data_IF_650256338833
#
_entry.id   IF_650256338833
#
_cell.length_a   1.000
_cell.length_b   1.000
_cell.length_c   1.000
_cell.angle_alpha   90.00
_cell.angle_beta   90.00
_cell.angle_gamma   90.00
#
_symmetry.space_group_name_H-M   'P 1'
#
loop_
_entity.id
_entity.type
_entity.pdbx_description
1 polymer ?
#
# COMPACT_ATOMS: atom_id res chain seq x y z
N UNK A 1 -45.58 -55.28 -19.91
CA UNK A 1 -45.00 -55.02 -18.40
C UNK A 1 -44.73 -54.13 -18.23
N UNK A 2 -44.80 -53.24 -17.54
CA UNK A 2 -46.04 -52.83 -16.05
C UNK A 2 -46.92 -51.50 -16.66
N UNK A 3 -47.79 -51.33 -16.25
CA UNK A 3 -48.84 -50.39 -16.30
C UNK A 3 -48.72 -49.61 -15.55
N UNK A 4 -49.01 -47.65 -15.96
CA UNK A 4 -50.17 -47.57 -15.31
C UNK A 4 -50.58 -46.81 -14.17
N UNK A 5 -51.25 -45.59 -13.85
CA UNK A 5 -51.27 -43.80 -13.72
C UNK A 5 -52.12 -43.61 -12.77
N UNK A 6 -52.32 -42.15 -12.49
CA UNK A 6 -52.55 -41.40 -11.52
C UNK A 6 -53.10 -41.29 -10.44
N UNK A 7 -53.16 -39.92 -9.79
CA UNK A 7 -54.25 -39.41 -9.06
C UNK A 7 -53.73 -38.03 -8.92
N UNK A 8 -53.99 -36.56 -9.33
CA UNK A 8 -55.49 -36.11 -9.23
C UNK A 8 -55.71 -35.32 -7.77
N UNK A 9 -56.00 -34.37 -8.21
CA UNK A 9 -56.98 -33.06 -6.90
C UNK A 9 -55.84 -32.56 -6.09
N UNK A 10 -56.42 -31.41 -5.21
CA UNK A 10 -57.56 -30.67 -5.41
C UNK A 10 -57.11 -29.21 -5.15
N UNK A 11 -57.75 -28.54 -5.59
CA UNK A 11 -58.68 -26.93 -5.56
C UNK A 11 -58.71 -26.38 -3.93
N UNK A 12 -58.45 -25.19 -3.89
CA UNK A 12 -59.33 -24.08 -2.80
C UNK A 12 -58.42 -23.31 -2.96
N UNK A 13 -58.71 -21.81 -3.18
CA UNK A 13 -59.57 -20.87 -3.51
C UNK A 13 -60.27 -20.81 -1.76
N UNK A 14 -60.11 -19.60 -1.06
CA UNK A 14 -60.83 -19.57 0.25
C UNK A 14 -60.76 -18.20 0.48
N UNK A 15 -61.15 -17.71 -0.03
CA UNK A 15 -61.52 -15.70 0.36
C UNK A 15 -63.12 -16.04 1.64
N UNK A 16 -62.26 -15.79 2.57
CA UNK A 16 -63.13 -15.39 3.66
C UNK A 16 -63.07 -13.88 4.54
N UNK A 17 -64.71 -13.47 3.68
CA UNK A 17 -65.10 -12.12 4.39
C UNK A 17 -65.82 -12.39 5.08
N UNK A 18 -66.08 -11.18 5.90
CA UNK A 18 -67.18 -10.93 6.86
C UNK A 18 -67.39 -11.35 8.08
N UNK A 19 -67.23 -10.82 9.08
CA UNK A 19 -68.29 -10.43 10.25
C UNK A 19 -68.65 -8.79 10.53
N UNK A 20 -69.30 -8.55 9.69
CA UNK A 20 -70.88 -8.41 10.37
C UNK A 20 -70.71 -6.69 11.39
N UNK A 21 -71.69 -5.76 10.58
CA UNK A 21 -73.10 -5.44 11.13
C UNK A 21 -73.05 -4.69 12.07
N UNK A 22 -73.84 -3.70 11.95
CA UNK A 22 -75.39 -3.27 11.67
C UNK A 22 -75.61 -1.85 11.94
N UNK A 23 -76.71 -1.02 11.01
CA UNK A 23 -76.68 0.34 11.13
C UNK A 23 -77.03 0.97 12.64
N UNK A 24 -77.63 2.33 12.42
CA UNK A 24 -78.27 3.13 11.37
C UNK A 24 -78.32 4.30 12.08
N UNK A 25 -78.55 5.32 11.16
CA UNK A 25 -79.27 6.38 11.59
C UNK A 25 -79.40 7.10 13.17
N UNK A 26 -78.37 8.52 13.05
CA UNK A 26 -78.32 10.02 13.68
C UNK A 26 -78.21 10.95 13.45
N UNK A 27 -78.45 11.12 12.33
CA UNK A 27 -78.95 13.00 12.21
C UNK A 27 -77.98 13.95 12.80
N UNK A 28 -77.83 14.90 12.13
CA UNK A 28 -77.56 16.19 12.44
C UNK A 28 -76.31 16.71 13.09
N UNK A 29 -74.89 17.30 11.91
CA UNK A 29 -75.48 18.68 12.46
C UNK A 29 -73.74 19.22 12.15
N UNK A 30 -73.85 19.64 10.54
CA UNK A 30 -72.52 20.46 10.12
C UNK A 30 -72.63 21.84 11.39
N UNK A 31 -71.40 21.44 12.20
CA UNK A 31 -70.26 22.30 12.84
C UNK A 31 -69.16 22.83 11.77
N UNK A 32 -69.31 23.89 10.81
CA UNK A 32 -68.57 24.77 9.98
C UNK A 32 -67.13 24.63 11.36
N UNK A 33 -66.07 23.89 11.12
CA UNK A 33 -65.09 24.22 12.03
C UNK A 33 -63.99 24.90 11.50
N UNK A 34 -64.15 26.55 11.69
CA UNK A 34 -63.19 27.62 11.20
C UNK A 34 -61.72 26.46 11.39
N UNK A 35 -61.06 26.19 10.47
CA UNK A 35 -59.70 25.97 10.18
C UNK A 35 -59.05 27.27 10.84
N UNK A 36 -59.17 27.93 11.75
CA UNK A 36 -57.88 29.09 12.39
C UNK A 36 -56.39 28.42 11.52
N UNK A 37 -56.24 28.99 10.69
CA UNK A 37 -55.31 29.01 9.89
C UNK A 37 -54.32 29.67 10.60
N UNK A 38 -53.45 28.91 11.31
CA UNK A 38 -51.99 29.09 12.07
C UNK A 38 -51.26 29.84 10.81
N UNK A 39 -51.40 31.42 10.96
CA UNK A 39 -50.10 31.70 10.40
C UNK A 39 -48.80 31.11 11.10
N UNK A 40 -48.15 30.43 10.53
CA UNK A 40 -46.49 30.48 11.53
C UNK A 40 -46.10 32.28 10.88
N UNK A 41 -46.05 32.64 11.61
CA UNK A 41 -45.21 34.10 11.11
C UNK A 41 -43.51 33.74 11.29
N UNK A 42 -43.32 33.68 10.53
CA UNK A 42 -42.08 33.51 10.33
C UNK A 42 -41.09 35.01 10.24
N UNK A 43 -41.60 35.98 10.65
CA UNK A 43 -41.25 37.38 10.90
C UNK A 43 -40.24 37.01 12.23
N UNK A 44 -39.46 36.39 11.90
CA UNK A 44 -38.46 36.91 13.60
C UNK A 44 -37.12 37.79 12.63
N UNK A 45 -36.79 38.69 12.63
CA UNK A 45 -35.98 39.79 12.53
C UNK A 45 -34.50 39.11 12.27
N UNK A 46 -33.98 38.17 11.18
CA UNK A 46 -32.34 38.27 11.58
C UNK A 46 -31.97 39.53 12.28
N UNK A 47 -31.50 39.90 13.53
CA UNK A 47 -30.76 40.73 13.72
C UNK A 47 -30.17 41.38 12.84
N UNK A 48 -30.03 42.28 12.00
CA UNK A 48 -29.37 42.92 10.87
C UNK A 48 -28.37 44.10 12.09
N UNK A 49 -27.08 43.94 12.24
CA UNK A 49 -26.37 44.63 12.66
C UNK A 49 -24.98 43.81 13.56
N UNK A 50 -24.22 42.94 12.38
CA UNK A 50 -23.26 43.09 12.79
C UNK A 50 -22.59 43.69 11.41
N UNK A 51 -22.51 45.09 11.55
CA UNK A 51 -21.76 45.97 10.65
C UNK A 51 -20.55 46.03 10.51
N UNK A 52 -20.15 44.92 9.27
CA UNK A 52 -18.33 44.80 9.23
C UNK A 52 -17.92 45.84 8.53
N UNK A 53 -17.15 46.31 9.92
CA UNK A 53 -16.17 47.57 9.57
C UNK A 53 -15.02 47.12 8.31
N UNK A 54 -15.68 48.30 7.16
CA UNK A 54 -14.68 48.09 6.35
C UNK A 54 -13.15 48.49 7.12
N UNK A 55 -12.39 47.56 6.42
CA UNK A 55 -10.36 47.31 6.91
C UNK A 55 -10.16 48.74 6.53
N UNK A 56 -9.31 49.37 7.40
CA UNK A 56 -8.35 50.38 6.58
C UNK A 56 -7.48 49.96 6.32
N UNK A 57 -6.53 51.07 5.82
CA UNK A 57 -4.90 50.77 4.71
C UNK A 57 -4.07 50.54 6.15
N UNK A 58 -4.14 50.92 7.21
CA UNK A 58 -3.35 50.64 7.80
C UNK A 58 -3.39 49.11 8.84
N UNK A 59 -4.64 48.54 8.50
CA UNK A 59 -4.69 47.28 8.90
C UNK A 59 -4.69 46.05 8.08
N UNK A 60 -4.44 46.63 6.92
CA UNK A 60 -4.05 45.83 5.59
C UNK A 60 -2.81 45.65 6.23
N UNK A 61 -2.12 46.46 5.99
CA UNK A 61 -0.87 46.63 5.69
C UNK A 61 -0.13 46.12 7.08
N UNK A 62 -0.43 46.12 8.31
CA UNK A 62 0.31 45.48 9.64
C UNK A 62 0.23 43.85 9.22
N UNK A 63 -1.36 43.89 8.74
CA UNK A 63 -1.52 42.29 8.50
C UNK A 63 -0.48 41.72 7.62
N UNK A 64 -0.39 42.04 6.26
CA UNK A 64 0.60 41.77 5.92
C UNK A 64 1.47 41.35 5.74
N UNK A 65 2.48 42.14 6.92
CA UNK A 65 3.70 42.47 7.06
C UNK A 65 3.54 41.25 8.15
N UNK A 66 2.77 41.00 8.80
CA UNK A 66 2.80 39.68 9.93
C UNK A 66 2.83 38.30 9.18
N UNK A 67 2.20 38.22 8.44
CA UNK A 67 1.97 37.08 7.44
C UNK A 67 3.43 36.70 6.46
N UNK A 68 3.61 37.92 6.28
CA UNK A 68 4.96 37.83 5.55
C UNK A 68 6.06 37.28 6.42
N UNK A 69 6.34 37.97 7.45
CA UNK A 69 7.28 37.69 8.40
C UNK A 69 7.20 36.15 9.20
N UNK A 70 6.05 35.69 9.17
CA UNK A 70 5.59 34.15 9.71
C UNK A 70 5.87 33.52 8.41
N UNK A 71 5.17 33.44 7.25
CA UNK A 71 5.33 32.76 6.25
C UNK A 71 6.94 32.63 5.92
N UNK A 72 7.89 33.76 6.52
CA UNK A 72 9.17 33.40 6.21
C UNK A 72 9.81 32.37 6.78
N UNK A 73 9.85 32.19 7.86
CA UNK A 73 10.13 31.19 8.74
C UNK A 73 9.80 29.96 8.44
N UNK A 74 8.28 30.06 8.26
CA UNK A 74 7.31 28.82 8.56
C UNK A 74 7.75 27.45 7.43
N UNK A 75 7.97 28.67 6.38
CA UNK A 75 8.09 27.68 4.95
C UNK A 75 9.34 26.52 4.47
N UNK A 76 10.55 27.39 4.97
CA UNK A 76 11.51 26.39 5.16
C UNK A 76 11.40 25.16 6.35
N UNK A 77 10.82 25.49 7.13
CA UNK A 77 10.15 24.22 8.11
C UNK A 77 9.73 23.11 8.08
N UNK A 78 8.74 23.55 7.44
CA UNK A 78 7.82 22.74 6.54
C UNK A 78 8.22 21.44 5.85
N UNK A 79 9.49 22.20 4.61
CA UNK A 79 9.77 21.23 3.84
C UNK A 79 10.82 20.61 4.37
N UNK A 80 11.67 21.11 5.07
CA UNK A 80 12.38 19.77 5.83
C UNK A 80 11.98 18.98 6.46
N UNK A 81 10.96 18.81 7.22
CA UNK A 81 9.85 18.05 8.00
C UNK A 81 9.15 17.33 6.52
N UNK A 82 8.72 17.44 5.53
CA UNK A 82 8.86 16.84 4.47
C UNK A 82 9.54 15.25 4.03
N UNK A 83 11.14 16.28 3.82
CA UNK A 83 12.32 15.79 3.18
C UNK A 83 12.81 14.28 4.46
N UNK A 84 12.66 14.88 5.64
CA UNK A 84 12.78 13.92 6.93
C UNK A 84 11.39 12.51 6.63
N UNK A 85 10.14 13.39 6.91
CA UNK A 85 9.23 12.29 5.89
C UNK A 85 9.74 11.13 5.01
N UNK A 86 10.23 11.64 4.07
CA UNK A 86 10.58 10.67 3.07
C UNK A 86 11.43 9.96 3.19
N UNK A 87 13.03 10.76 4.12
CA UNK A 87 13.58 9.68 4.02
C UNK A 87 13.22 8.33 5.05
N UNK A 88 12.60 9.07 5.96
CA UNK A 88 11.72 7.71 7.09
C UNK A 88 11.16 6.60 6.88
N UNK A 89 10.29 6.81 5.42
CA UNK A 89 9.57 6.21 5.07
C UNK A 89 10.33 5.06 4.30
N UNK A 90 11.15 5.75 3.33
CA UNK A 90 12.05 4.95 2.72
C UNK A 90 12.70 4.00 3.46
N UNK A 91 13.19 4.53 4.76
CA UNK A 91 13.93 3.25 5.51
C UNK A 91 13.32 2.63 6.03
N UNK A 92 12.30 2.76 6.08
CA UNK A 92 11.18 1.78 7.20
C UNK A 92 10.61 0.76 5.81
N UNK A 93 10.19 1.39 4.51
CA UNK A 93 10.13 0.82 3.61
C UNK A 93 11.48 -0.58 3.07
N UNK A 94 12.32 0.08 3.18
CA UNK A 94 13.95 -1.51 2.94
C UNK A 94 13.74 -2.26 4.09
N UNK A 95 13.68 -1.52 5.09
CA UNK A 95 13.90 -2.48 6.04
C UNK A 95 12.61 -3.86 6.39
N UNK A 96 11.27 -3.11 5.75
CA UNK A 96 10.15 -4.26 6.00
C UNK A 96 10.25 -4.98 4.51
N UNK A 97 10.66 -4.62 3.43
CA UNK A 97 11.27 -5.80 2.27
C UNK A 97 12.07 -6.55 2.84
N UNK A 98 13.10 -6.11 3.67
CA UNK A 98 14.34 -7.05 3.72
C UNK A 98 14.30 -8.29 4.86
N UNK A 99 12.92 -7.70 5.87
CA UNK A 99 12.55 -8.39 6.91
C UNK A 99 11.38 -9.52 6.19
N UNK A 100 10.74 -9.23 4.97
CA UNK A 100 9.98 -9.99 4.61
C UNK A 100 10.89 -10.97 3.70
N UNK A 101 11.71 -10.80 2.78
CA UNK A 101 12.81 -11.39 2.01
C UNK A 101 13.41 -12.94 3.25
N UNK A 102 14.06 -12.17 4.60
CA UNK A 102 14.48 -13.20 5.69
C UNK A 102 13.46 -14.13 5.72
N UNK A 103 12.29 -13.80 5.64
CA UNK A 103 11.05 -14.82 6.32
C UNK A 103 10.73 -15.87 5.06
N UNK A 104 10.37 -15.15 4.10
CA UNK A 104 10.53 -15.93 2.78
C UNK A 104 11.43 -17.07 2.67
N UNK A 105 12.60 -16.71 2.86
CA UNK A 105 13.81 -17.80 3.16
C UNK A 105 13.73 -18.45 4.24
N UNK A 106 13.61 -17.99 5.28
CA UNK A 106 13.08 -19.37 6.63
C UNK A 106 12.33 -20.22 6.17
N UNK A 107 11.03 -19.59 5.42
CA UNK A 107 10.18 -20.26 5.17
C UNK A 107 10.05 -21.49 4.03
N UNK A 108 10.45 -21.31 2.88
CA UNK A 108 10.51 -21.75 1.95
C UNK A 108 12.26 -22.50 1.53
N UNK A 109 13.00 -22.43 2.38
CA UNK A 109 14.54 -22.84 2.61
C UNK A 109 15.71 -22.27 1.52
N UNK A 110 14.86 -21.60 0.31
CA UNK A 110 16.00 -21.28 -0.73
C UNK A 110 15.31 -19.36 -0.90
N UNK A 111 16.46 -18.89 -1.28
CA UNK A 111 16.28 -17.49 -1.91
C UNK A 111 15.65 -16.94 -3.38
N UNK A 112 14.71 -16.24 -3.63
CA UNK A 112 14.19 -15.84 -4.87
C UNK A 112 15.25 -15.26 -5.51
N UNK A 113 16.21 -16.24 -6.63
CA UNK A 113 17.02 -15.78 -7.17
C UNK A 113 16.06 -16.37 -9.11
N UNK A 114 15.39 -16.81 -8.86
CA UNK A 114 14.74 -17.01 -10.15
C UNK A 114 13.38 -16.92 -10.49
N UNK A 115 12.80 -16.59 -11.44
CA UNK A 115 11.75 -15.98 -11.72
C UNK A 115 10.72 -17.18 -11.63
N UNK A 116 10.83 -18.54 -11.83
CA UNK A 116 10.31 -19.81 -11.77
C UNK A 116 10.72 -20.18 -10.61
N UNK A 117 10.13 -21.44 -10.15
CA UNK A 117 9.98 -22.42 -9.09
C UNK A 117 9.39 -23.55 -10.40
N UNK A 118 10.61 -24.71 -9.49
CA UNK A 118 10.86 -26.29 -10.18
C UNK A 118 10.32 -27.15 -8.53
N UNK A 119 9.97 -28.17 -8.95
CA UNK A 119 9.82 -29.10 -7.51
C UNK A 119 9.77 -28.38 -6.42
N UNK A 120 9.13 -27.58 -6.03
CA UNK A 120 9.33 -26.54 -5.09
C UNK A 120 10.27 -26.24 -4.43
N UNK A 121 11.34 -25.96 -5.22
CA UNK A 121 12.99 -25.66 -4.88
C UNK A 121 13.01 -24.44 -6.25
N UNK A 122 14.05 -23.34 -5.75
CA UNK A 122 14.90 -22.68 -7.12
C UNK A 122 14.23 -23.46 -8.60
N UNK A 123 14.23 -22.37 -9.51
CA UNK A 123 13.98 -22.60 -10.99
C UNK A 123 14.85 -22.36 -11.80
N UNK A 124 15.25 -22.30 -12.55
CA UNK A 124 16.30 -22.09 -13.80
C UNK A 124 16.16 -21.08 -14.34
N UNK A 125 15.75 -19.92 -14.23
CA UNK A 125 15.96 -18.59 -14.81
C UNK A 125 15.82 -17.45 -13.98
N UNK A 126 17.49 -17.58 -13.75
CA UNK A 126 17.95 -16.65 -12.44
C UNK A 126 17.63 -15.03 -13.12
N UNK A 127 17.66 -14.62 -11.55
CA UNK A 127 17.42 -12.90 -11.64
C UNK A 127 18.12 -12.39 -10.85
N UNK A 128 18.85 -11.15 -10.86
CA UNK A 128 20.07 -10.25 -10.34
C UNK A 128 19.37 -9.50 -9.18
N UNK A 129 18.00 -8.97 -9.78
CA UNK A 129 17.64 -8.17 -8.82
C UNK A 129 15.87 -8.23 -8.68
N UNK A 130 15.64 -8.23 -7.36
CA UNK A 130 14.46 -8.25 -7.20
C UNK A 130 13.52 -6.15 -7.35
N UNK A 131 12.95 -6.19 -7.63
CA UNK A 131 12.46 -4.79 -8.11
C UNK A 131 11.16 -4.13 -7.81
N UNK A 132 11.03 -3.12 -7.08
CA UNK A 132 9.15 -2.79 -6.70
C UNK A 132 9.19 -2.31 -8.41
N UNK A 133 7.79 -1.77 -8.24
CA UNK A 133 7.53 -0.98 -9.23
C UNK A 133 8.30 0.54 -9.45
N UNK A 134 7.81 1.26 -10.27
CA UNK A 134 8.38 2.32 -10.15
C UNK A 134 9.41 2.68 -11.07
N UNK A 135 9.91 3.87 -11.37
CA UNK A 135 11.06 4.46 -12.31
C UNK A 135 12.53 3.56 -11.81
N UNK A 136 13.04 3.50 -12.92
CA UNK A 136 14.54 2.54 -13.03
C UNK A 136 15.22 3.61 -12.19
N UNK A 137 16.11 3.95 -11.28
CA UNK A 137 16.91 4.56 -11.08
C UNK A 137 18.05 5.46 -11.85
N UNK A 138 18.60 6.28 -12.35
CA UNK A 138 19.67 6.64 -12.97
C UNK A 138 20.59 6.18 -12.31
N UNK A 139 22.15 6.14 -12.93
CA UNK A 139 23.39 6.13 -12.62
C UNK A 139 24.47 6.48 -13.43
N UNK A 140 25.29 7.02 -12.49
CA UNK A 140 26.48 7.92 -12.82
C UNK A 140 27.33 7.22 -14.13
N UNK A 141 27.68 8.09 -15.15
CA UNK A 141 27.91 7.80 -16.41
C UNK A 141 29.15 6.63 -16.72
N UNK A 142 29.99 6.86 -15.29
CA UNK A 142 31.54 6.23 -15.85
C UNK A 142 31.43 4.92 -14.49
N UNK A 143 30.34 4.45 -13.74
CA UNK A 143 30.35 3.68 -12.38
C UNK A 143 30.44 1.88 -13.65
N UNK A 144 31.33 1.69 -13.57
CA UNK A 144 31.15 -0.31 -13.81
C UNK A 144 30.59 -1.00 -12.93
N UNK A 145 30.60 -0.67 -11.49
CA UNK A 145 30.16 -1.25 -10.26
C UNK A 145 29.12 -1.34 -10.16
N UNK A 146 28.23 0.03 -10.61
CA UNK A 146 26.73 0.36 -10.50
C UNK A 146 25.72 -0.17 -11.05
N UNK A 147 26.45 -0.68 -12.59
CA UNK A 147 26.11 -0.80 -13.37
C UNK A 147 24.98 -2.00 -13.27
N UNK A 148 24.77 -3.01 -12.57
CA UNK A 148 24.41 -3.91 -12.68
C UNK A 148 22.54 -3.61 -11.96
N UNK A 149 22.48 -2.71 -10.80
CA UNK A 149 21.62 -2.16 -10.45
C UNK A 149 20.62 -1.96 -11.40
N UNK A 150 21.33 -1.68 -12.56
CA UNK A 150 19.62 -1.06 -14.08
C UNK A 150 19.83 -2.15 -15.10
N UNK A 151 21.36 -3.03 -15.04
CA UNK A 151 21.05 -4.02 -16.62
C UNK A 151 20.94 -5.19 -16.10
N UNK A 152 20.54 -5.22 -14.58
CA UNK A 152 20.96 -6.59 -14.69
C UNK A 152 19.53 -7.01 -14.43
N UNK A 153 19.46 -8.83 -14.48
CA UNK A 153 18.25 -9.18 -15.01
C UNK A 153 17.14 -9.17 -13.82
N UNK A 154 15.90 -8.33 -13.69
CA UNK A 154 14.80 -7.68 -12.82
C UNK A 154 13.83 -9.15 -13.17
N UNK A 155 13.00 -9.14 -11.73
CA UNK A 155 12.00 -9.25 -11.31
C UNK A 155 11.31 -8.98 -10.62
N UNK A 156 9.52 -8.77 -10.14
CA UNK A 156 8.68 -7.67 -9.22
C UNK A 156 8.97 -8.67 -8.16
N UNK A 157 9.62 -8.03 -7.28
CA UNK A 157 9.31 -8.12 -5.49
C UNK A 157 8.09 -8.49 -4.80
N UNK A 158 6.92 -8.03 -5.67
CA UNK A 158 5.47 -8.36 -5.03
C UNK A 158 5.16 -10.14 -5.61
N UNK A 159 5.78 -10.70 -6.99
CA UNK A 159 5.45 -11.60 -7.31
C UNK A 159 5.95 -12.69 -6.11
N UNK A 160 7.22 -12.57 -5.86
CA UNK A 160 8.07 -13.64 -4.69
C UNK A 160 7.12 -13.15 -3.27
N UNK A 161 7.19 -11.91 -2.91
CA UNK A 161 6.79 -12.04 -1.32
C UNK A 161 5.16 -11.62 -1.51
N UNK A 162 4.46 -11.44 -2.00
CA UNK A 162 2.72 -11.05 -2.37
C UNK A 162 1.85 -12.24 -3.03
N UNK A 163 2.59 -12.62 -4.06
CA UNK A 163 1.44 -13.36 -4.90
C UNK A 163 1.88 -14.53 -5.14
N UNK A 164 3.00 -14.85 -5.05
CA UNK A 164 3.49 -16.19 -5.51
C UNK A 164 3.42 -16.85 -6.68
N UNK A 165 3.65 -15.60 -7.53
CA UNK A 165 3.65 -15.42 -9.38
C UNK A 165 4.87 -17.29 -9.33
N UNK A 166 5.70 -17.29 -8.95
CA UNK A 166 6.92 -18.13 -9.46
C UNK A 166 6.24 -19.72 -9.46
N UNK A 167 5.32 -19.49 -8.32
CA UNK A 167 4.82 -21.23 -8.04
C UNK A 167 5.60 -22.00 -6.73
N UNK A 168 6.16 -21.19 -5.86
CA UNK A 168 6.94 -21.86 -5.01
C UNK A 168 5.91 -22.91 -4.36
N UNK A 169 6.11 -24.58 -3.70
CA UNK A 169 5.38 -25.05 -3.26
C UNK A 169 5.17 -24.17 -1.70
N UNK A 170 3.87 -24.39 -1.65
CA UNK A 170 3.03 -23.61 -0.44
C UNK A 170 3.32 -24.94 0.61
N UNK A 171 3.62 -24.03 2.04
CA UNK A 171 3.84 -24.92 3.26
C UNK A 171 2.71 -25.57 3.98
N UNK A 172 2.77 -26.83 3.79
CA UNK A 172 1.91 -28.25 4.38
C UNK A 172 2.35 -28.54 5.86
N UNK A 173 1.30 -29.32 6.30
CA UNK A 173 1.71 -29.98 7.56
C UNK A 173 3.15 -31.24 7.53
N UNK A 174 3.23 -31.33 6.48
CA UNK A 174 4.19 -32.58 6.60
C UNK A 174 5.63 -31.91 6.71
N UNK A 175 5.38 -30.78 7.21
CA UNK A 175 6.61 -30.30 7.96
C UNK A 175 8.05 -29.71 7.02
N UNK A 176 7.72 -29.70 5.38
CA UNK A 176 8.20 -29.21 4.36
C UNK A 176 8.71 -27.97 4.13
N UNK A 177 9.71 -27.01 4.06
CA UNK A 177 9.74 -26.15 3.92
C UNK A 177 8.81 -25.50 2.53
N UNK A 178 8.17 -24.43 2.58
CA UNK A 178 7.45 -23.89 1.76
C UNK A 178 6.85 -22.04 1.78
N UNK A 179 6.80 -21.59 0.96
CA UNK A 179 5.65 -20.54 0.88
C UNK A 179 4.44 -20.52 1.85
N UNK A 180 4.86 -19.60 2.66
CA UNK A 180 3.63 -19.68 4.18
C UNK A 180 2.97 -18.07 4.08
N UNK A 181 2.37 -17.46 3.04
CA UNK A 181 1.66 -16.56 2.93
C UNK A 181 2.47 -15.19 2.60
N UNK A 182 1.61 -14.34 2.52
CA UNK A 182 2.11 -13.00 1.79
C UNK A 182 3.38 -12.53 2.79
N UNK A 183 4.38 -12.24 2.46
CA UNK A 183 5.41 -11.64 3.69
C UNK A 183 5.87 -10.45 4.06
N UNK A 184 4.57 -9.60 3.19
CA UNK A 184 4.78 -7.97 2.89
C UNK A 184 3.14 -7.76 3.47
N UNK A 185 2.13 -6.99 4.05
CA UNK A 185 0.67 -6.53 4.16
C UNK A 185 0.44 -5.99 2.83
N UNK A 186 0.56 -4.80 2.62
CA UNK A 186 1.16 -4.61 1.31
C UNK A 186 2.74 -3.89 0.82
N UNK A 187 2.97 -4.35 -0.56
CA UNK A 187 4.38 -4.27 -0.65
C UNK A 187 4.37 -2.53 -1.58
N UNK A 188 5.47 -1.40 -0.97
CA UNK A 188 5.92 -0.40 -1.00
C UNK A 188 5.80 -0.48 -2.93
N UNK A 189 4.83 0.54 -3.79
CA UNK A 189 4.71 0.52 -4.45
C UNK A 189 5.88 1.61 -5.65
N UNK A 190 6.75 2.27 -4.98
CA UNK A 190 7.87 3.07 -5.22
C UNK A 190 8.51 3.67 -3.85
N UNK A 191 9.68 4.51 -4.16
CA UNK A 191 10.29 5.44 -3.44
C UNK A 191 9.38 6.54 -2.72
N UNK A 192 9.47 7.50 -1.91
CA UNK A 192 8.92 8.37 -1.71
C UNK A 192 9.16 9.82 -3.24
N UNK A 193 10.27 9.04 -3.80
CA UNK A 193 10.91 10.13 -4.85
C UNK A 193 10.25 9.26 -5.96
N UNK A 194 9.65 8.42 -6.64
CA UNK A 194 8.75 7.72 -7.65
C UNK A 194 9.79 6.34 -8.13
N UNK A 195 11.02 6.15 -7.65
CA UNK A 195 12.01 5.36 -7.58
C UNK A 195 11.56 3.95 -7.63
N UNK A 196 11.74 3.02 -8.03
CA UNK A 196 12.00 1.41 -7.94
C UNK A 196 12.86 1.07 -6.43
N UNK A 197 12.58 0.53 -5.29
CA UNK A 197 13.38 0.08 -4.49
C UNK A 197 13.84 -1.44 -5.73
N UNK A 198 14.99 -2.04 -4.83
CA UNK A 198 15.52 -2.42 -5.61
C UNK A 198 16.40 -3.94 -4.99
N UNK A 199 16.65 -4.94 -4.85
CA UNK A 199 17.37 -5.73 -4.04
C UNK A 199 18.22 -6.86 -4.90
N UNK A 200 19.52 -6.66 -4.46
CA UNK A 200 20.86 -7.71 -5.40
C UNK A 200 20.34 -8.98 -5.23
N UNK A 201 19.69 -9.51 -5.29
CA UNK A 201 19.09 -11.08 -5.07
C UNK A 201 20.34 -12.51 -5.39
N UNK A 202 21.23 -12.14 -6.45
CA UNK A 202 21.97 -12.70 -6.96
C UNK A 202 23.51 -13.21 -5.58
N UNK A 203 23.50 -12.16 -5.18
CA UNK A 203 24.63 -12.23 -4.01
C UNK A 203 24.13 -12.61 -2.93
N UNK A 204 22.19 -13.03 -2.37
CA UNK A 204 21.90 -13.61 -1.76
C UNK A 204 22.33 -14.61 -0.85
N UNK A 205 23.10 -15.04 -0.05
CA UNK A 205 23.47 -16.39 0.51
C UNK A 205 22.93 -15.81 2.04
N UNK A 206 21.99 -16.41 2.64
CA UNK A 206 21.84 -16.05 3.99
C UNK A 206 22.31 -17.67 4.91
N UNK A 207 23.91 -18.33 4.27
CA UNK A 207 24.29 -19.14 5.24
C UNK A 207 25.24 -18.33 5.93
N UNK A 208 25.49 -19.08 7.61
CA UNK A 208 25.50 -17.90 8.56
C UNK A 208 27.22 -17.80 8.65
N UNK A 209 27.75 -18.21 7.39
CA UNK A 209 29.50 -18.02 7.28
C UNK A 209 29.74 -17.24 6.47
N UNK A 210 30.66 -16.19 6.64
CA UNK A 210 30.99 -14.82 5.52
C UNK A 210 32.04 -15.55 4.18
N UNK A 211 32.20 -16.68 4.51
CA UNK A 211 32.71 -17.09 3.13
C UNK A 211 31.58 -18.28 2.97
N UNK A 212 31.50 -18.35 1.26
CA UNK A 212 30.50 -19.08 0.53
C UNK A 212 31.10 -20.40 0.85
N UNK A 213 30.09 -21.60 0.22
CA UNK A 213 30.33 -23.13 0.40
C UNK A 213 32.08 -23.23 -0.68
N UNK A 214 32.61 -21.92 -1.55
CA UNK A 214 33.49 -22.80 -1.89
C UNK A 214 34.71 -21.76 -1.53
N UNK A 215 34.74 -20.93 -0.04
CA UNK A 215 35.81 -20.56 0.51
C UNK A 215 36.21 -19.30 0.43
N UNK A 216 35.19 -18.32 -0.59
CA UNK A 216 35.33 -17.62 -1.35
C UNK A 216 35.09 -16.04 -0.25
N UNK A 217 34.94 -14.93 0.06
CA UNK A 217 34.48 -14.02 0.33
C UNK A 217 32.99 -13.93 -0.27
N UNK A 218 31.98 -13.81 0.14
CA UNK A 218 30.53 -13.01 0.13
C UNK A 218 30.55 -12.27 -0.02
N UNK A 219 29.64 -11.97 -0.84
CA UNK A 219 29.17 -9.93 -1.39
C UNK A 219 28.24 -9.70 -0.47
N UNK A 220 28.22 -9.00 -0.07
CA UNK A 220 26.51 -8.24 0.78
C UNK A 220 25.48 -8.28 0.13
N UNK A 221 24.24 -8.71 0.25
CA UNK A 221 22.89 -8.33 -0.34
C UNK A 221 22.24 -7.13 0.44
N UNK A 222 21.54 -6.36 -0.29
CA UNK A 222 20.84 -5.31 0.50
C UNK A 222 19.37 -4.69 -0.17
N UNK A 223 18.64 -4.37 0.51
CA UNK A 223 17.66 -3.46 -0.16
C UNK A 223 17.99 -2.10 -0.31
N UNK A 224 17.62 -1.16 -1.78
CA UNK A 224 18.16 -0.18 -1.79
C UNK A 224 16.85 1.00 -2.26
N UNK A 225 16.93 1.82 -2.08
CA UNK A 225 16.40 2.93 -2.84
C UNK A 225 17.51 4.01 -3.09
N UNK A 226 17.09 4.57 -4.20
CA UNK A 226 18.00 5.93 -4.94
C UNK A 226 17.94 7.26 -4.58
N UNK A 227 17.47 7.74 -2.87
CA UNK A 227 17.18 8.55 -2.72
C UNK A 227 16.76 9.47 -3.11
N UNK A 228 17.10 10.95 -2.84
CA UNK A 228 16.14 12.16 -3.25
C UNK A 228 16.74 12.41 -4.45
N UNK A 229 18.23 12.39 -4.77
CA UNK A 229 18.60 12.44 -6.16
C UNK A 229 18.36 11.53 -7.29
N UNK A 230 17.88 10.58 -7.05
CA UNK A 230 17.61 9.28 -8.02
C UNK A 230 18.16 8.27 -8.76
N UNK A 231 19.59 8.69 -8.25
CA UNK A 231 21.00 8.37 -8.79
C UNK A 231 21.30 7.17 -7.90
N UNK A 232 21.63 5.61 -8.64
CA UNK A 232 22.16 4.71 -7.13
C UNK A 232 23.87 5.50 -7.15
N UNK A 233 24.49 5.13 -6.48
CA UNK A 233 26.04 5.39 -6.13
C UNK A 233 26.63 4.55 -5.71
N UNK A 234 25.98 3.73 -4.62
CA UNK A 234 26.27 2.04 -3.77
C UNK A 234 26.75 0.82 -4.86
N UNK A 235 27.94 0.64 -5.13
CA UNK A 235 28.04 -0.71 -5.22
C UNK A 235 27.55 -1.68 -5.63
N UNK A 236 27.33 -2.89 -6.48
CA UNK A 236 26.58 -3.32 -6.64
C UNK A 236 27.07 -4.66 -6.33
N UNK A 237 28.22 -4.98 -6.48
CA UNK A 237 28.88 -6.12 -5.96
C UNK A 237 29.91 -5.35 -5.13
N UNK A 238 30.03 -5.73 -3.52
CA UNK A 238 30.91 -5.43 -1.90
C UNK A 238 31.21 -6.81 -1.62
N UNK A 239 32.26 -6.59 -0.73
CA UNK A 239 32.22 -7.51 0.22
C UNK A 239 31.26 -7.23 0.95
N UNK A 240 30.70 -8.72 1.93
CA UNK A 240 30.01 -8.79 2.83
C UNK A 240 30.97 -7.94 4.54
N UNK A 241 32.00 -8.08 4.70
CA UNK A 241 33.02 -7.81 5.61
C UNK A 241 32.99 -6.06 5.68
N UNK A 242 32.58 -5.32 4.19
CA UNK A 242 33.11 -3.69 3.80
C UNK A 242 32.22 -3.34 3.00
N UNK A 243 30.77 -3.13 3.60
CA UNK A 243 30.23 -2.05 2.96
C UNK A 243 29.95 -0.61 3.08
N UNK A 244 29.93 -0.03 1.74
CA UNK A 244 29.85 1.58 1.96
C UNK A 244 28.99 1.83 1.61
N UNK A 245 27.81 2.81 1.55
CA UNK A 245 27.12 3.23 1.35
C UNK A 245 27.48 4.38 0.77
N UNK A 246 26.86 4.56 -0.99
CA UNK A 246 27.42 5.60 -1.61
C UNK A 246 26.01 6.69 -1.56
N UNK A 247 26.65 8.13 -1.74
CA UNK A 247 25.86 9.24 -1.53
C UNK A 247 24.45 9.54 -0.34
N UNK A 248 23.34 9.70 -1.26
CA UNK A 248 21.95 9.65 -0.28
C UNK A 248 21.46 7.91 -0.57
N UNK A 249 22.26 7.30 -1.23
CA UNK A 249 21.33 5.70 -1.01
C UNK A 249 21.07 5.76 0.28
N UNK A 250 19.55 4.39 0.59
CA UNK A 250 19.17 4.62 1.62
C UNK A 250 18.94 3.08 1.30
N UNK A 251 20.12 2.04 2.19
CA UNK A 251 20.02 0.27 2.27
C UNK A 251 19.89 0.22 3.52
N UNK A 252 18.91 -1.14 3.33
CA UNK A 252 19.24 -2.37 4.22
C UNK A 252 19.98 -3.24 4.10
N UNK A 253 20.59 -3.80 4.39
CA UNK A 253 21.38 -5.43 4.68
C UNK A 253 20.66 -6.38 5.13
N UNK A 254 20.53 -7.24 4.40
CA UNK A 254 19.94 -8.55 4.36
C UNK A 254 21.02 -9.31 4.72
N UNK A 255 22.56 -9.70 4.83
CA UNK A 255 23.75 -10.59 5.18
C UNK A 255 25.02 -9.87 5.29
#
# INVERSE_FOLDING_TARGET
>A
MTQDPRTTQERIEGDNTASRSLGSSALARARKSRVSMFHINTNKSVPEGLRRRPLTLVEMTIILSVIAILSAVLVPTVMSHIAQSRILRAKQDVKTLGNAIARLYQDAGFVPRTHDSRNGGPGVHAVDLLVSPGNAPAMPTSSSGVAKWVTGTTDMLEYHLYNNVPGYRLKSNDGMPGWNGPYVASPPTADPWGNRYMINVAYLDPTPNVLDSNGNLKSAAFVLSAGENGIVETLFDQPVTDVEVGGDDIVHRLQ
#
